data_IF_196395748698
#
_entry.id   IF_196395748698
#
_cell.length_a   1.000
_cell.length_b   1.000
_cell.length_c   1.000
_cell.angle_alpha   90.00
_cell.angle_beta   90.00
_cell.angle_gamma   90.00
#
_symmetry.space_group_name_H-M   'P 1'
#
loop_
_entity.id
_entity.type
_entity.pdbx_description
1 polymer ?
#
# COMPACT_ATOMS: atom_id res chain seq x y z
N UNK A 1 -20.63 -7.22 -14.21
CA UNK A 1 -19.44 -6.25 -13.78
C UNK A 1 -19.18 -5.71 -12.75
N UNK A 2 -18.89 -5.91 -11.83
CA UNK A 2 -18.53 -4.91 -10.80
C UNK A 2 -18.36 -3.26 -11.25
N UNK A 3 -18.88 -2.61 -11.73
CA UNK A 3 -18.17 -0.80 -11.46
C UNK A 3 -17.25 -0.53 -10.32
N UNK A 4 -15.75 -0.86 -11.12
CA UNK A 4 -14.79 0.06 -10.07
C UNK A 4 -15.48 1.31 -9.48
N UNK A 5 -15.84 1.47 -8.15
CA UNK A 5 -15.87 2.72 -7.88
C UNK A 5 -15.23 4.37 -8.17
N UNK A 6 -15.22 4.95 -9.00
CA UNK A 6 -14.29 6.31 -9.18
C UNK A 6 -14.38 6.88 -7.89
N UNK A 7 -15.16 7.05 -6.91
CA UNK A 7 -14.69 8.15 -5.62
C UNK A 7 -13.19 7.74 -5.10
N UNK A 8 -12.50 8.72 -5.21
CA UNK A 8 -11.32 8.91 -6.23
C UNK A 8 -10.09 8.86 -5.17
N UNK A 9 -8.94 8.63 -6.07
CA UNK A 9 -7.51 8.60 -5.29
C UNK A 9 -6.72 9.95 -4.11
N UNK A 10 -7.83 10.72 -4.44
CA UNK A 10 -7.75 12.04 -3.65
C UNK A 10 -8.36 11.57 -2.10
N UNK A 11 -9.45 11.10 -1.90
CA UNK A 11 -10.04 10.80 -0.45
C UNK A 11 -8.46 10.02 0.39
N UNK A 12 -8.35 8.79 -0.26
CA UNK A 12 -7.56 8.15 0.50
C UNK A 12 -6.09 8.79 0.89
N UNK A 13 -5.89 9.84 0.03
CA UNK A 13 -4.46 10.13 -0.24
C UNK A 13 -4.84 11.41 1.38
N UNK A 14 -5.86 11.74 1.76
CA UNK A 14 -5.81 13.09 2.65
C UNK A 14 -5.95 12.28 4.05
N UNK A 15 -6.33 11.03 3.93
CA UNK A 15 -6.81 10.37 5.49
C UNK A 15 -4.79 9.82 5.86
N UNK A 16 -4.52 9.08 4.62
CA UNK A 16 -2.94 8.78 4.85
C UNK A 16 -2.18 10.09 5.22
N UNK A 17 -2.55 11.37 4.94
CA UNK A 17 -1.16 12.01 5.61
C UNK A 17 -1.83 12.22 6.85
N UNK A 18 -3.43 12.49 7.48
CA UNK A 18 -3.47 12.63 8.89
C UNK A 18 -3.16 11.41 9.46
N UNK A 19 -3.43 10.36 8.84
CA UNK A 19 -2.75 9.15 9.75
C UNK A 19 -0.95 9.19 9.70
N UNK A 20 -0.80 9.46 9.26
CA UNK A 20 0.97 10.19 9.07
C UNK A 20 1.53 11.08 10.34
N UNK A 21 0.73 12.68 10.19
CA UNK A 21 0.62 13.43 11.22
C UNK A 21 0.64 12.55 12.49
N UNK A 22 -0.77 12.04 12.70
CA UNK A 22 -0.74 11.40 14.30
C UNK A 22 0.59 10.73 14.51
N UNK A 23 0.98 9.51 13.99
CA UNK A 23 1.92 8.66 13.47
C UNK A 23 3.19 9.17 14.54
N UNK A 24 3.94 10.19 13.50
CA UNK A 24 5.18 11.23 13.05
C UNK A 24 5.08 12.11 14.17
N UNK A 25 3.97 12.87 14.86
CA UNK A 25 3.72 13.44 16.17
C UNK A 25 4.82 15.09 16.01
N UNK A 26 4.93 15.47 14.47
CA UNK A 26 5.45 16.92 14.14
C UNK A 26 5.58 16.94 12.12
N UNK A 27 5.64 18.46 12.13
CA UNK A 27 5.23 18.54 10.95
C UNK A 27 5.57 17.94 9.69
N UNK A 28 5.17 16.86 9.14
CA UNK A 28 5.78 16.28 7.90
C UNK A 28 5.15 17.99 6.88
N UNK A 29 6.38 18.24 5.97
CA UNK A 29 6.41 19.11 4.97
C UNK A 29 5.66 17.90 3.73
N UNK A 30 4.55 19.27 3.49
CA UNK A 30 4.09 18.64 2.13
C UNK A 30 4.84 18.12 0.75
N UNK A 31 5.65 18.01 0.72
CA UNK A 31 6.83 17.08 -0.19
C UNK A 31 6.92 15.75 0.07
N UNK A 32 7.14 15.87 1.64
CA UNK A 32 7.67 14.44 2.32
C UNK A 32 6.28 13.58 2.37
N UNK A 33 4.90 14.56 2.37
CA UNK A 33 3.92 13.67 2.68
C UNK A 33 3.95 13.11 1.36
N UNK A 34 4.15 13.02 0.40
CA UNK A 34 3.99 12.88 -1.28
C UNK A 34 5.04 12.09 -1.36
N UNK A 35 6.36 11.93 -0.85
CA UNK A 35 7.04 10.80 -0.88
C UNK A 35 6.66 9.46 -0.15
N UNK A 36 6.07 9.49 1.24
CA UNK A 36 5.69 8.93 1.66
C UNK A 36 4.44 8.09 1.08
N UNK A 37 3.63 8.84 0.62
CA UNK A 37 2.90 8.59 -0.11
C UNK A 37 3.12 7.50 -1.11
N UNK A 38 3.81 8.05 -2.07
CA UNK A 38 4.65 7.38 -3.09
C UNK A 38 5.07 6.38 -2.51
N UNK A 39 5.94 5.79 -1.60
CA UNK A 39 6.49 4.70 -1.27
C UNK A 39 5.42 3.77 -0.39
N UNK A 40 4.24 4.29 -0.18
CA UNK A 40 3.21 3.65 0.46
C UNK A 40 2.74 2.99 -0.74
N UNK A 41 2.43 3.35 -2.20
CA UNK A 41 1.90 2.93 -3.17
C UNK A 41 2.88 2.24 -3.73
N UNK A 42 4.39 2.32 -4.03
CA UNK A 42 5.16 1.25 -4.36
C UNK A 42 5.06 -0.19 -3.71
N UNK A 43 5.26 0.06 -2.15
CA UNK A 43 4.81 -0.76 -1.62
C UNK A 43 3.32 -1.49 -1.92
N UNK A 44 2.64 -1.30 -1.70
CA UNK A 44 1.21 -2.40 -2.05
C UNK A 44 1.75 -3.09 -3.30
N UNK A 45 2.09 -2.13 -4.41
CA UNK A 45 2.26 -2.91 -5.66
C UNK A 45 3.39 -3.91 -6.02
N UNK A 46 4.02 -3.79 -5.17
CA UNK A 46 4.95 -5.13 -4.66
C UNK A 46 4.15 -5.91 -4.15
N UNK A 47 3.63 -5.66 -2.82
CA UNK A 47 3.01 -6.59 -2.57
C UNK A 47 1.86 -7.74 -3.49
N UNK A 48 1.34 -6.93 -3.97
CA UNK A 48 -0.13 -7.00 -4.94
C UNK A 48 0.85 -7.98 -6.17
N UNK A 49 2.06 -7.70 -6.09
CA UNK A 49 2.78 -8.50 -7.74
C UNK A 49 3.34 -9.75 -6.96
N UNK A 50 4.14 -9.48 -5.80
CA UNK A 50 4.53 -11.19 -5.02
C UNK A 50 2.84 -11.51 -4.68
N UNK A 51 2.06 -11.49 -4.33
CA UNK A 51 1.29 -12.05 -4.10
C UNK A 51 0.56 -12.95 -4.99
N UNK A 52 0.01 -12.26 -6.25
CA UNK A 52 -0.13 -12.91 -7.37
C UNK A 52 0.64 -13.99 -7.85
N UNK A 53 2.23 -13.29 -7.64
CA UNK A 53 3.17 -14.45 -7.97
C UNK A 53 3.38 -16.07 -7.04
N UNK A 54 2.27 -15.64 -5.71
CA UNK A 54 2.47 -16.95 -4.67
C UNK A 54 1.21 -17.51 -5.13
N UNK A 55 -0.19 -17.13 -5.27
CA UNK A 55 -1.07 -17.65 -5.54
C UNK A 55 -1.20 -18.14 -7.16
N UNK A 56 -0.23 -17.55 -8.28
CA UNK A 56 0.21 -18.59 -9.54
C UNK A 56 -1.19 -18.79 -10.17
N UNK A 57 -1.62 -19.82 -10.43
CA UNK A 57 -2.68 -20.44 -11.59
C UNK A 57 -4.07 -20.25 -10.60
N UNK A 58 -4.32 -19.76 -9.53
CA UNK A 58 -5.26 -19.76 -8.82
C UNK A 58 -5.90 -18.12 -9.10
N UNK A 59 -7.21 -18.14 -9.31
CA UNK A 59 -7.45 -16.94 -9.96
C UNK A 59 -8.18 -15.80 -8.78
N UNK A 60 -8.39 -16.21 -7.52
CA UNK A 60 -8.84 -15.60 -6.25
C UNK A 60 -7.59 -15.78 -5.60
N UNK A 61 -7.36 -14.64 -4.71
CA UNK A 61 -6.06 -13.94 -4.07
C UNK A 61 -6.90 -14.29 -2.50
N UNK A 62 -6.36 -15.35 -2.04
CA UNK A 62 -6.49 -15.17 -0.25
C UNK A 62 -5.99 -14.51 0.75
N UNK A 63 -6.83 -14.48 1.89
CA UNK A 63 -5.70 -13.65 3.18
C UNK A 63 -4.27 -14.44 3.17
N UNK A 64 -4.14 -15.66 3.20
CA UNK A 64 -3.29 -16.56 3.47
C UNK A 64 -1.60 -15.78 2.47
N UNK A 65 -2.44 -15.82 1.29
CA UNK A 65 -1.21 -15.55 0.33
C UNK A 65 -0.33 -14.45 0.36
N UNK A 66 -1.27 -13.46 1.10
CA UNK A 66 -0.56 -11.93 1.17
C UNK A 66 0.11 -12.39 2.74
N UNK A 67 -0.42 -12.79 3.81
CA UNK A 67 0.55 -13.26 4.34
C UNK A 67 1.92 -13.72 4.17
N UNK A 68 2.17 -14.85 3.39
CA UNK A 68 2.91 -15.14 3.34
C UNK A 68 3.89 -14.51 2.51
N UNK A 69 3.82 -13.61 1.93
CA UNK A 69 4.72 -13.07 1.06
C UNK A 69 4.60 -11.25 1.65
N UNK A 70 4.10 -11.08 3.11
CA UNK A 70 4.05 -9.76 3.90
C UNK A 70 5.28 -9.24 4.10
N UNK A 71 5.84 -10.70 4.71
CA UNK A 71 7.26 -10.26 5.94
C UNK A 71 8.34 -9.90 4.19
N UNK A 72 8.41 -10.64 3.20
CA UNK A 72 9.34 -10.46 2.35
C UNK A 72 9.61 -9.41 1.52
N UNK A 73 8.07 -8.78 1.35
CA UNK A 73 7.97 -8.09 0.68
C UNK A 73 8.26 -6.16 2.15
N UNK A 74 7.95 -6.72 3.14
CA UNK A 74 8.44 -5.76 4.10
C UNK A 74 9.94 -5.35 4.36
N UNK A 75 10.64 -6.18 3.85
CA UNK A 75 11.89 -6.80 4.11
C UNK A 75 12.26 -5.72 3.20
N UNK A 76 11.89 -5.48 2.16
CA UNK A 76 12.40 -4.69 0.59
C UNK A 76 12.23 -3.30 0.89
N UNK A 77 11.32 -2.78 1.72
CA UNK A 77 11.39 -1.45 2.39
C UNK A 77 11.55 -1.12 3.77
N UNK A 78 12.23 -2.02 4.51
CA UNK A 78 12.97 -1.68 5.93
C UNK A 78 14.07 -1.41 5.10
N UNK A 79 14.08 0.51 5.09
CA UNK A 79 15.22 0.89 4.48
C UNK A 79 16.27 0.74 5.88
#
# INVERSE_FOLDING_TARGET
MPKASKEPVKRSRTKFREDLRTKFGKSLSADVDDLLYLEFVMFMDHLAKNAAKHVGKRKILDPKDVEAVLETTLRRFRG
#
